data_IF_934355713532
#
_entry.id   IF_934355713532
#
_cell.length_a   1.000
_cell.length_b   1.000
_cell.length_c   1.000
_cell.angle_alpha   90.00
_cell.angle_beta   90.00
_cell.angle_gamma   90.00
#
_symmetry.space_group_name_H-M   'P 1'
#
loop_
_entity.id
_entity.type
_entity.pdbx_description
1 polymer ?
#
# COMPACT_ATOMS: atom_id res chain seq x y z
N UNK A 1 -8.68 4.57 0.33
CA UNK A 1 -7.36 4.60 0.10
C UNK A 1 -6.35 5.18 -0.95
N UNK A 2 -6.20 5.69 -1.84
CA UNK A 2 -5.43 6.40 -2.66
C UNK A 2 -5.30 7.70 -1.82
N UNK A 3 -6.84 8.31 -1.54
CA UNK A 3 -6.61 9.80 -1.16
C UNK A 3 -5.78 9.54 0.90
N UNK A 4 -6.51 7.93 1.26
CA UNK A 4 -5.68 8.17 2.71
C UNK A 4 -4.62 7.90 2.73
N UNK A 5 -3.68 7.40 1.59
CA UNK A 5 -2.12 6.89 1.50
C UNK A 5 -1.71 8.61 1.20
N UNK A 6 -2.18 9.48 0.71
CA UNK A 6 -2.06 10.92 0.22
C UNK A 6 -1.48 11.59 1.89
N UNK A 7 -2.64 11.54 2.80
CA UNK A 7 -2.92 11.97 4.09
C UNK A 7 -2.31 11.51 5.30
N UNK A 8 -2.22 10.36 5.27
CA UNK A 8 -1.43 9.14 6.36
C UNK A 8 -0.91 8.21 5.73
N UNK A 9 -0.09 7.75 7.00
CA UNK A 9 0.53 6.53 7.10
C UNK A 9 -0.32 5.01 7.83
N UNK A 10 -1.57 5.64 8.35
CA UNK A 10 -2.19 4.52 9.24
C UNK A 10 -2.68 3.63 8.39
N UNK A 11 -2.88 2.19 8.57
CA UNK A 11 -3.28 1.21 7.77
C UNK A 11 -2.58 1.12 6.35
N UNK A 12 -1.20 1.65 6.80
CA UNK A 12 -0.50 1.80 5.03
C UNK A 12 -0.52 0.30 4.38
N UNK A 13 -0.34 -0.75 4.92
CA UNK A 13 -0.20 -2.39 4.35
C UNK A 13 -1.68 -2.25 3.78
N UNK A 14 -2.66 -2.29 4.86
CA UNK A 14 -3.96 -2.24 4.16
C UNK A 14 -4.61 -1.91 3.42
N UNK A 15 -4.04 -0.78 3.03
CA UNK A 15 -4.07 0.65 2.20
C UNK A 15 -3.59 0.52 0.56
N UNK A 16 -2.34 -0.39 1.14
CA UNK A 16 -1.40 -0.66 -0.24
C UNK A 16 -2.40 -2.31 -0.99
N UNK A 17 -2.90 -3.26 0.08
CA UNK A 17 -3.17 -4.20 -0.66
C UNK A 17 -4.62 -4.05 -1.22
N UNK A 18 -5.71 -3.23 -0.69
CA UNK A 18 -6.57 -2.85 -1.08
C UNK A 18 -6.48 -2.41 -2.59
N UNK A 19 -5.69 -0.84 -3.07
CA UNK A 19 -5.18 -0.66 -4.25
C UNK A 19 -4.65 -1.78 -5.41
N UNK A 20 -3.94 -2.70 -4.68
CA UNK A 20 -3.52 -3.58 -5.42
C UNK A 20 -4.77 -4.44 -5.89
N UNK A 21 -5.18 -5.06 -5.09
CA UNK A 21 -6.47 -6.03 -5.48
C UNK A 21 -7.18 -5.21 -6.70
N UNK A 22 -7.45 -3.94 -6.71
CA UNK A 22 -8.60 -2.73 -7.63
C UNK A 22 -7.68 -2.95 -8.85
N UNK A 23 -6.52 -3.20 -8.79
CA UNK A 23 -5.65 -2.97 -9.80
C UNK A 23 -5.59 -4.26 -10.54
N UNK A 24 -5.40 -5.65 -10.02
CA UNK A 24 -5.64 -6.64 -10.67
C UNK A 24 -6.96 -6.61 -11.04
N UNK A 25 -8.18 -6.40 -10.25
CA UNK A 25 -9.41 -6.80 -10.80
C UNK A 25 -9.90 -5.92 -11.91
N UNK A 26 -9.38 -4.30 -12.31
CA UNK A 26 -9.69 -3.62 -13.36
C UNK A 26 -8.67 -4.20 -14.91
N UNK A 27 -7.68 -4.62 -14.53
CA UNK A 27 -6.39 -4.62 -15.64
C UNK A 27 -5.79 -5.93 -15.76
N UNK A 28 -6.22 -7.26 -14.70
CA UNK A 28 -5.89 -8.36 -14.85
C UNK A 28 -4.42 -8.60 -14.12
N UNK A 29 -3.59 -7.59 -14.28
CA UNK A 29 -2.64 -7.59 -13.63
C UNK A 29 -2.13 -5.86 -12.99
N UNK A 30 -1.28 -5.70 -12.03
CA UNK A 30 -0.60 -4.02 -12.20
C UNK A 30 0.37 -3.91 -12.86
N UNK A 31 1.16 -4.85 -13.63
CA UNK A 31 2.03 -3.97 -14.17
C UNK A 31 1.83 -3.65 -15.80
N UNK A 32 2.68 -1.72 -15.63
CA UNK A 32 2.50 -0.79 -16.52
C UNK A 32 1.06 -0.15 -16.09
N UNK A 33 0.99 0.11 -14.81
CA UNK A 33 -0.67 0.73 -14.51
C UNK A 33 -0.18 1.43 -13.67
N UNK A 34 -0.79 2.35 -13.06
CA UNK A 34 -0.95 3.40 -12.08
C UNK A 34 -1.32 2.59 -10.37
N UNK A 35 -1.25 1.08 -10.77
CA UNK A 35 -1.26 0.36 -9.81
C UNK A 35 -0.23 -0.10 -9.18
N UNK A 36 0.86 -0.20 -10.03
CA UNK A 36 2.16 -0.85 -10.56
C UNK A 36 3.21 -1.16 -8.79
N UNK A 37 2.92 0.37 -8.22
CA UNK A 37 3.82 0.80 -7.05
C UNK A 37 3.30 -0.45 -5.98
N UNK A 38 1.85 -0.30 -5.83
CA UNK A 38 1.25 -1.09 -4.77
C UNK A 38 1.26 -2.96 -5.16
N UNK A 39 1.90 -2.93 -6.24
CA UNK A 39 1.92 -4.52 -6.21
C UNK A 39 3.51 -4.99 -5.54
N UNK A 40 4.47 -4.30 -6.11
CA UNK A 40 5.72 -4.07 -5.64
C UNK A 40 5.54 -4.14 -3.88
N UNK A 41 5.36 -2.96 -3.37
CA UNK A 41 5.35 -2.66 -1.98
C UNK A 41 4.65 -4.18 -1.53
N UNK A 42 3.25 -4.68 -2.25
CA UNK A 42 2.42 -5.57 -0.97
C UNK A 42 3.52 -7.08 -1.11
N UNK A 43 4.22 -7.23 -2.58
CA UNK A 43 5.09 -8.43 -2.91
C UNK A 43 6.77 -8.19 -1.84
N UNK A 44 6.96 -6.99 -1.62
CA UNK A 44 7.92 -6.62 -0.96
C UNK A 44 7.59 -7.04 1.07
N UNK A 45 6.22 -6.65 1.32
CA UNK A 45 5.56 -6.41 2.78
C UNK A 45 5.09 -7.50 2.81
N UNK A 46 4.68 -8.75 2.10
CA UNK A 46 3.57 -9.81 2.09
C UNK A 46 4.14 -10.74 3.38
N UNK A 47 5.14 -10.18 3.86
CA UNK A 47 5.34 -10.84 5.62
C UNK A 47 4.74 -10.11 6.77
N UNK A 48 4.21 -8.75 6.19
CA UNK A 48 4.21 -7.99 7.49
C UNK A 48 2.88 -7.94 8.07
N UNK A 49 2.58 -7.73 8.82
CA UNK A 49 0.56 -8.24 9.73
C UNK A 49 -0.03 -7.10 9.28
N UNK A 50 -0.95 -7.28 8.48
CA UNK A 50 -2.12 -6.74 8.36
C UNK A 50 -3.17 -5.97 9.92
N UNK A 51 -3.73 -4.56 9.56
CA UNK A 51 -4.44 -4.77 11.27
C UNK A 51 -5.15 -5.54 11.88
N UNK A 52 -5.85 -6.61 10.84
CA UNK A 52 -6.65 -7.57 11.18
C UNK A 52 -6.07 -8.47 12.36
N UNK A 53 -4.50 -9.17 11.90
CA UNK A 53 -3.57 -10.04 13.05
C UNK A 53 -2.54 -9.48 14.19
N UNK A 54 -2.34 -8.08 13.83
CA UNK A 54 -1.66 -7.80 14.87
C UNK A 54 -2.06 -7.83 16.39
N UNK A 55 -2.70 -7.76 16.67
CA UNK A 55 -3.33 -8.27 18.03
C UNK A 55 -2.67 -9.72 18.31
N UNK A 56 -2.53 -10.48 17.66
CA UNK A 56 -2.10 -11.89 17.55
C UNK A 56 -0.26 -12.23 17.71
N UNK A 57 0.44 -10.77 17.03
CA UNK A 57 1.64 -10.73 17.14
C UNK A 57 2.55 -10.60 18.62
N UNK A 58 3.92 -10.70 18.67
CA UNK A 58 4.06 -10.55 19.72
C UNK A 58 4.76 -8.84 19.39
N UNK A 59 5.13 -8.19 20.60
CA UNK A 59 5.55 -6.66 20.68
C UNK A 59 7.13 -6.45 19.56
N UNK A 60 7.77 -7.35 19.88
CA UNK A 60 9.36 -7.32 19.03
C UNK A 60 8.73 -7.56 17.71
N UNK A 61 8.28 -8.40 17.21
CA UNK A 61 7.75 -8.61 15.70
C UNK A 61 6.99 -7.17 15.63
N UNK A 62 6.05 -6.60 16.07
CA UNK A 62 5.66 -5.48 15.49
C UNK A 62 6.71 -4.44 15.63
N UNK A 63 7.52 -4.22 16.63
CA UNK A 63 8.36 -3.32 16.43
C UNK A 63 9.29 -3.30 15.07
N UNK A 64 9.61 -4.92 15.31
CA UNK A 64 10.61 -4.63 13.56
C UNK A 64 9.77 -4.61 11.77
N UNK A 65 8.29 -5.03 12.18
CA UNK A 65 7.39 -4.98 11.53
C UNK A 65 7.41 -2.98 11.33
N UNK A 66 6.95 -2.60 12.22
CA UNK A 66 6.69 -1.02 12.12
C UNK A 66 8.14 -0.18 11.71
N UNK A 67 9.36 -1.02 11.66
CA UNK A 67 10.32 0.12 11.03
C UNK A 67 10.27 -0.11 9.83
N UNK A 68 10.35 -1.62 9.62
CA UNK A 68 9.97 -1.81 8.29
C UNK A 68 9.29 -1.33 7.04
N UNK A 69 7.98 -0.83 7.40
CA UNK A 69 6.99 -0.09 7.00
C UNK A 69 7.62 1.49 6.59
N UNK A 70 7.61 1.84 8.15
CA UNK A 70 8.45 3.30 7.74
C UNK A 70 9.74 3.19 6.86
N UNK A 71 10.66 2.30 6.40
CA UNK A 71 11.31 2.23 5.58
C UNK A 71 11.08 2.41 4.26
N UNK A 72 9.82 1.68 3.88
CA UNK A 72 9.20 1.15 2.80
C UNK A 72 8.40 2.44 2.77
N UNK A 73 8.03 2.95 3.00
CA UNK A 73 6.87 4.38 3.01
C UNK A 73 7.71 5.26 2.55
N UNK A 74 9.31 5.66 3.03
CA UNK A 74 9.83 6.71 2.84
C UNK A 74 10.69 6.35 1.61
N UNK A 75 11.00 4.97 1.55
CA UNK A 75 11.47 4.36 0.14
C UNK A 75 10.68 4.98 -1.21
N UNK A 76 9.28 4.71 -0.92
CA UNK A 76 8.20 4.54 -2.44
C UNK A 76 7.50 5.99 -2.02
N UNK A 77 7.60 6.97 -1.34
CA UNK A 77 7.12 8.12 -1.12
C UNK A 77 6.45 8.84 -2.53
N UNK A 78 7.60 8.99 -2.96
CA UNK A 78 7.23 9.69 -4.68
C UNK A 78 6.29 8.84 -5.56
N UNK A 79 7.05 7.73 -5.30
CA UNK A 79 6.08 6.35 -6.82
C UNK A 79 4.33 6.48 -6.25
N UNK A 80 4.42 6.32 -4.81
CA UNK A 80 3.09 6.34 -4.61
C UNK A 80 2.29 7.56 -4.41
N UNK A 81 2.51 8.67 -4.41
CA UNK A 81 2.32 10.34 -3.99
C UNK A 81 1.88 10.02 -6.00
N UNK A 82 2.81 9.83 -6.54
CA UNK A 82 2.60 10.28 -8.01
C UNK A 82 1.32 9.04 -8.79
N UNK A 83 0.94 7.46 -8.24
CA UNK A 83 0.38 6.76 -8.24
C UNK A 83 -1.07 6.96 -7.81
N UNK A 84 -1.13 7.29 -6.37
CA UNK A 84 -2.44 7.92 -6.15
C UNK A 84 -3.26 9.17 -6.75
N UNK A 85 -2.41 9.81 -6.98
CA UNK A 85 -2.62 11.34 -7.62
C UNK A 85 -3.07 10.89 -8.92
N UNK A 86 -2.72 9.91 -9.53
CA UNK A 86 -2.87 9.20 -11.06
C UNK A 86 -3.85 8.20 -11.43
N UNK A 87 -4.17 8.18 -10.13
CA UNK A 87 -5.36 7.27 -9.54
C UNK A 87 -6.78 7.89 -9.25
N UNK A 88 -6.68 9.33 -8.44
CA UNK A 88 -7.29 9.61 -8.36
C UNK A 88 -7.94 11.03 -9.74
N UNK A 89 -7.05 11.29 -10.20
CA UNK A 89 -7.40 11.81 -11.84
C UNK A 89 -8.06 10.96 -12.92
N UNK A 90 -7.79 9.67 -12.58
CA UNK A 90 -8.47 8.69 -13.58
C UNK A 90 -10.16 8.35 -13.31
N UNK A 91 -10.39 8.06 -11.87
CA UNK A 91 -11.25 7.25 -11.52
C UNK A 91 -11.81 7.91 -10.24
N UNK A 92 -11.43 9.39 -9.83
CA UNK A 92 -12.63 10.36 -9.32
C UNK A 92 -13.75 10.92 -9.48
N UNK A 93 -14.25 10.31 -11.36
CA UNK A 93 -14.89 11.32 -11.90
C UNK A 93 -16.22 10.11 -12.43
N UNK A 94 -16.08 8.99 -11.43
CA UNK A 94 -17.22 8.09 -11.80
C UNK A 94 -18.31 7.94 -10.32
#
# INVERSE_FOLDING_TARGET
MAKELIQSNENYIDHVIELWKIGNALYGQVWNTEFHVFGAIESETDHLPTTKVRENCSKEWLTKADAEVDECISFYKQEVSKACNEILSKHSNA
#
